data_IF_927951165106
#
_entry.id   IF_927951165106
#
_cell.length_a   1.000
_cell.length_b   1.000
_cell.length_c   1.000
_cell.angle_alpha   90.00
_cell.angle_beta   90.00
_cell.angle_gamma   90.00
#
_symmetry.space_group_name_H-M   'P 1'
#
loop_
_entity.id
_entity.type
_entity.pdbx_description
1 polymer ?
#
# COMPACT_ATOMS: atom_id res chain seq x y z
N UNK A 1 8.08 32.89 42.34
CA UNK A 1 6.79 32.22 41.10
C UNK A 1 7.26 31.30 40.28
N UNK A 2 8.49 30.24 40.49
CA UNK A 2 8.28 29.73 39.46
C UNK A 2 7.86 29.35 38.35
N UNK A 3 7.14 29.26 37.36
CA UNK A 3 7.27 29.30 36.34
C UNK A 3 7.65 27.95 35.78
N UNK A 4 7.09 26.63 36.51
CA UNK A 4 7.82 26.01 35.70
C UNK A 4 7.10 25.19 34.15
N UNK A 5 7.86 25.86 33.47
CA UNK A 5 8.08 25.54 31.85
C UNK A 5 7.89 23.87 32.47
N UNK A 6 6.98 23.54 31.99
CA UNK A 6 7.13 22.21 31.46
C UNK A 6 7.66 22.15 30.37
N UNK A 7 9.09 21.60 30.38
CA UNK A 7 9.90 21.31 29.18
C UNK A 7 8.69 19.95 28.52
N UNK A 8 8.27 20.40 27.42
CA UNK A 8 7.74 19.31 26.76
C UNK A 8 8.75 18.29 26.33
N UNK A 9 8.78 17.21 27.05
CA UNK A 9 10.12 16.15 26.77
C UNK A 9 9.96 15.75 25.31
N UNK A 10 10.30 16.35 24.42
CA UNK A 10 10.01 15.88 23.24
C UNK A 10 11.44 14.65 23.43
N UNK A 11 10.69 13.87 23.73
CA UNK A 11 11.23 12.19 24.08
C UNK A 11 10.88 11.83 23.04
N UNK A 12 10.42 12.16 22.13
CA UNK A 12 9.62 11.24 20.49
C UNK A 12 11.46 10.83 20.05
N UNK A 13 12.25 11.46 20.59
CA UNK A 13 13.54 11.73 19.87
C UNK A 13 14.43 10.51 19.98
N UNK A 14 13.58 9.29 21.02
CA UNK A 14 14.17 8.20 21.18
C UNK A 14 13.69 6.78 20.56
N UNK A 15 12.59 7.26 20.08
CA UNK A 15 11.52 6.33 19.07
C UNK A 15 11.24 6.19 18.09
N UNK A 16 12.34 5.76 17.40
CA UNK A 16 12.30 5.54 15.95
C UNK A 16 11.49 4.43 15.33
N UNK A 17 10.68 4.88 14.84
CA UNK A 17 10.09 3.17 14.28
C UNK A 17 11.02 2.20 13.50
N UNK A 18 10.44 1.50 13.27
CA UNK A 18 11.16 0.16 12.71
C UNK A 18 11.17 0.62 11.01
N UNK A 19 10.29 0.77 10.62
CA UNK A 19 9.74 1.23 9.33
C UNK A 19 11.01 2.53 9.47
N UNK A 20 10.73 3.72 9.48
CA UNK A 20 12.33 4.62 9.67
C UNK A 20 13.65 3.66 9.68
N UNK A 21 14.07 2.94 10.90
CA UNK A 21 15.15 2.38 10.61
C UNK A 21 15.36 1.81 9.10
N UNK A 22 14.58 0.77 8.78
CA UNK A 22 14.87 0.00 7.43
C UNK A 22 14.87 1.29 6.23
N UNK A 23 14.48 1.86 6.22
CA UNK A 23 14.07 3.67 5.28
C UNK A 23 12.46 2.99 4.81
N UNK A 24 12.16 2.46 5.19
CA UNK A 24 10.53 1.76 4.73
C UNK A 24 9.51 2.57 4.87
N UNK A 25 8.78 2.90 3.70
CA UNK A 25 7.21 3.96 3.95
C UNK A 25 5.97 2.98 4.84
N UNK A 26 6.34 1.31 4.28
CA UNK A 26 5.49 0.37 4.95
C UNK A 26 5.37 0.65 6.15
N UNK A 27 4.48 0.47 7.15
CA UNK A 27 4.47 0.35 8.63
C UNK A 27 4.66 -0.94 9.22
N UNK A 28 6.03 -1.35 9.31
CA UNK A 28 6.37 -2.86 9.40
C UNK A 28 5.89 -3.26 11.19
N UNK A 29 5.54 -1.99 11.89
CA UNK A 29 4.96 -2.65 12.97
C UNK A 29 3.51 -3.05 13.35
N UNK A 30 2.40 -2.67 12.54
CA UNK A 30 1.46 -3.22 11.41
C UNK A 30 1.26 -4.65 11.26
N UNK A 31 2.58 -4.70 10.02
CA UNK A 31 2.55 -5.70 9.83
C UNK A 31 3.08 -7.15 10.36
N UNK A 32 3.98 -6.53 11.42
CA UNK A 32 4.20 -7.48 12.23
C UNK A 32 2.60 -8.36 13.26
N UNK A 33 2.30 -7.37 13.30
CA UNK A 33 0.23 -7.63 14.27
C UNK A 33 0.07 -8.56 13.56
N UNK A 34 -0.10 -8.05 12.67
CA UNK A 34 -1.16 -8.80 11.17
C UNK A 34 -0.55 -10.52 10.76
N UNK A 35 0.74 -10.01 11.07
CA UNK A 35 1.29 -11.68 11.03
C UNK A 35 1.43 -12.35 12.32
N UNK A 36 1.55 -12.16 13.47
CA UNK A 36 1.19 -12.30 14.44
C UNK A 36 -0.65 -12.92 15.15
N UNK A 37 -1.17 -12.09 14.64
CA UNK A 37 -2.74 -12.11 14.74
C UNK A 37 -3.40 -13.46 14.13
N UNK A 38 -2.48 -13.51 12.61
CA UNK A 38 -3.21 -14.27 11.56
C UNK A 38 -2.66 -15.92 12.16
N UNK A 39 -1.80 -16.50 12.81
CA UNK A 39 -1.22 -17.08 13.57
C UNK A 39 -0.45 -18.43 12.68
N UNK A 40 -0.17 -17.89 11.75
CA UNK A 40 0.77 -18.65 10.72
C UNK A 40 1.85 -19.18 10.99
N UNK A 41 2.27 -19.40 12.23
CA UNK A 41 3.79 -19.94 12.90
C UNK A 41 3.86 -19.73 14.06
N UNK A 42 3.97 -20.36 14.76
CA UNK A 42 4.27 -20.58 16.19
C UNK A 42 5.12 -18.92 16.84
N UNK A 43 6.05 -18.45 16.01
CA UNK A 43 6.98 -17.66 16.48
C UNK A 43 7.20 -17.00 15.11
N UNK A 44 7.67 -15.44 15.19
CA UNK A 44 7.75 -14.60 13.98
C UNK A 44 8.79 -13.92 14.36
N UNK A 45 10.25 -14.41 14.22
CA UNK A 45 11.50 -13.47 13.60
C UNK A 45 11.36 -12.21 13.48
N UNK A 46 12.02 -11.53 14.47
CA UNK A 46 12.05 -9.98 14.44
C UNK A 46 12.13 -8.71 12.72
N UNK A 47 12.68 -9.91 11.81
CA UNK A 47 13.33 -9.55 10.48
C UNK A 47 12.40 -9.98 10.06
N UNK A 48 10.93 -11.05 10.19
CA UNK A 48 9.99 -11.44 9.13
C UNK A 48 9.47 -9.83 8.72
N UNK A 49 8.44 -9.17 10.10
CA UNK A 49 7.87 -7.92 9.50
C UNK A 49 8.85 -7.06 8.53
N UNK A 50 9.84 -6.95 8.67
CA UNK A 50 10.77 -5.79 7.91
C UNK A 50 10.61 -6.46 6.62
N UNK A 51 10.92 -7.77 6.55
CA UNK A 51 11.49 -8.16 5.01
C UNK A 51 10.12 -8.09 4.02
N UNK A 52 8.88 -8.43 4.65
CA UNK A 52 7.32 -8.42 4.26
C UNK A 52 7.20 -7.08 4.21
N UNK A 53 7.50 -5.95 4.65
CA UNK A 53 6.63 -4.51 4.59
C UNK A 53 8.21 -4.32 3.19
N UNK A 54 9.18 -4.62 3.07
CA UNK A 54 9.87 -4.48 1.85
C UNK A 54 9.50 -5.04 0.54
N UNK A 55 9.09 -6.03 0.62
CA UNK A 55 8.86 -6.41 -0.01
C UNK A 55 7.22 -5.91 -0.81
N UNK A 56 6.75 -5.82 0.20
CA UNK A 56 5.14 -5.25 -0.09
C UNK A 56 5.48 -3.80 -0.43
N UNK A 57 6.13 -2.76 0.27
CA UNK A 57 6.38 -1.66 -0.47
C UNK A 57 7.55 -1.68 -2.07
N UNK A 58 7.89 -2.67 -2.57
CA UNK A 58 8.36 -2.76 -3.43
C UNK A 58 7.58 -3.22 -4.28
N UNK A 59 6.88 -3.58 -4.40
CA UNK A 59 5.40 -4.09 -4.93
C UNK A 59 4.57 -3.25 -5.22
N UNK A 60 4.01 -2.52 -4.23
CA UNK A 60 3.05 -1.67 -4.42
C UNK A 60 4.04 -0.45 -5.21
N UNK A 61 5.27 0.07 -5.22
CA UNK A 61 5.83 1.42 -6.17
C UNK A 61 5.45 0.52 -7.63
N UNK A 62 5.62 -0.75 -7.96
CA UNK A 62 6.04 -1.40 -9.08
C UNK A 62 4.67 -1.22 -9.86
N UNK A 63 3.74 -1.73 -9.07
CA UNK A 63 2.43 -1.24 -9.43
C UNK A 63 1.92 -0.26 -10.12
N UNK A 64 2.22 1.13 -8.86
CA UNK A 64 2.14 2.21 -8.96
C UNK A 64 2.11 2.83 -10.55
N UNK A 65 3.60 2.64 -10.51
CA UNK A 65 4.53 2.82 -12.11
C UNK A 65 3.86 2.70 -12.78
N UNK A 66 3.68 1.23 -13.29
CA UNK A 66 2.78 0.39 -14.40
C UNK A 66 1.71 1.41 -14.15
N UNK A 67 0.96 1.21 -13.11
CA UNK A 67 -0.43 1.79 -13.35
C UNK A 67 -1.02 3.61 -14.19
N UNK A 68 0.30 4.34 -13.19
CA UNK A 68 0.57 6.01 -13.50
C UNK A 68 0.97 5.80 -14.90
N UNK A 69 1.97 5.09 -15.64
CA UNK A 69 1.64 4.85 -17.33
C UNK A 69 0.66 4.68 -17.82
N UNK A 70 0.14 3.46 -17.48
CA UNK A 70 -1.23 3.39 -18.18
C UNK A 70 -2.38 4.65 -17.89
N UNK A 71 -2.69 5.43 -17.19
CA UNK A 71 -3.10 6.76 -16.67
C UNK A 71 -2.91 7.34 -17.49
N UNK A 72 -1.52 7.85 -17.99
CA UNK A 72 -1.24 8.79 -18.90
C UNK A 72 -1.49 7.96 -20.54
N UNK A 73 -1.37 6.91 -20.84
CA UNK A 73 -1.41 6.49 -21.84
C UNK A 73 -2.80 6.78 -22.39
N UNK A 74 -3.87 6.51 -21.29
CA UNK A 74 -5.13 6.91 -21.85
C UNK A 74 -5.49 8.10 -21.26
N UNK A 75 -4.42 9.31 -21.48
CA UNK A 75 -4.39 10.66 -20.74
C UNK A 75 -5.22 11.36 -19.81
N UNK A 76 -5.21 10.15 -18.60
CA UNK A 76 -5.91 10.43 -17.52
C UNK A 76 -4.39 10.95 -16.46
N UNK A 77 -4.63 11.97 -15.88
CA UNK A 77 -3.86 12.48 -14.90
C UNK A 77 -4.40 11.69 -13.13
N UNK A 78 -5.42 10.92 -12.91
CA UNK A 78 -5.86 10.00 -12.35
C UNK A 78 -5.69 8.57 -12.16
N UNK A 79 -4.87 7.81 -11.35
CA UNK A 79 -4.93 6.71 -11.29
C UNK A 79 -6.54 6.03 -10.63
N UNK A 80 -6.78 5.10 -11.47
CA UNK A 80 -8.03 4.38 -10.91
C UNK A 80 -7.96 2.94 -10.80
N UNK A 81 -8.56 2.13 -10.57
CA UNK A 81 -8.85 0.72 -10.09
C UNK A 81 -8.78 -0.11 -11.66
N UNK A 82 -9.06 0.77 -12.51
CA UNK A 82 -9.01 0.06 -14.08
C UNK A 82 -6.99 -0.14 -14.31
N UNK A 83 -7.19 1.21 -13.84
CA UNK A 83 -5.21 0.90 -14.53
C UNK A 83 -4.62 0.30 -13.59
N UNK A 84 -4.65 -0.27 -12.30
CA UNK A 84 -4.28 -0.84 -11.53
C UNK A 84 -4.32 -2.35 -12.43
N UNK A 85 -5.03 -2.58 -12.74
CA UNK A 85 -5.93 -3.73 -13.04
C UNK A 85 -5.03 -4.07 -14.58
N UNK A 86 -5.21 -3.27 -15.41
CA UNK A 86 -4.22 -2.95 -16.83
C UNK A 86 -2.44 -3.37 -16.31
N UNK A 87 -2.27 -2.54 -15.51
CA UNK A 87 -1.09 -2.76 -15.12
C UNK A 87 -0.56 -4.04 -14.70
N UNK A 88 -0.94 -4.49 -13.55
CA UNK A 88 -0.95 -6.21 -13.63
C UNK A 88 -1.43 -6.72 -15.03
N UNK A 89 -2.21 -7.15 -15.08
CA UNK A 89 -2.25 -8.07 -16.30
C UNK A 89 -1.46 -7.90 -17.63
N UNK A 90 -0.54 -6.80 -17.72
CA UNK A 90 -0.10 -6.33 -19.16
C UNK A 90 1.44 -6.64 -18.65
N UNK A 91 2.06 -7.04 -17.29
CA UNK A 91 2.83 -7.25 -16.59
C UNK A 91 2.92 -8.87 -16.41
N UNK A 92 4.09 -9.53 -16.82
CA UNK A 92 3.88 -10.70 -16.94
C UNK A 92 4.34 -11.70 -15.74
N UNK A 93 4.92 -11.12 -14.76
CA UNK A 93 5.21 -11.21 -13.44
C UNK A 93 4.14 -11.06 -12.37
N UNK A 94 3.57 -9.54 -12.64
CA UNK A 94 2.66 -9.36 -11.51
C UNK A 94 1.02 -10.19 -11.84
N UNK A 95 1.29 -10.19 -13.28
CA UNK A 95 -0.20 -11.29 -13.60
C UNK A 95 0.11 -12.54 -13.04
N UNK A 96 1.48 -13.61 -13.46
CA UNK A 96 1.24 -14.59 -12.58
C UNK A 96 1.04 -14.96 -11.43
N UNK A 97 1.68 -13.59 -10.35
CA UNK A 97 1.50 -13.04 -8.78
C UNK A 97 -0.18 -13.39 -8.48
N UNK A 98 -0.40 -12.67 -9.39
CA UNK A 98 -1.62 -11.40 -9.02
C UNK A 98 -2.67 -11.62 -9.81
N UNK A 99 -2.61 -11.70 -10.78
CA UNK A 99 -3.90 -12.23 -11.46
C UNK A 99 -4.71 -13.30 -12.01
N UNK A 100 -4.16 -14.19 -11.54
CA UNK A 100 -4.70 -15.68 -11.86
C UNK A 100 -5.32 -16.01 -10.51
N UNK A 101 -4.90 -15.32 -9.41
CA UNK A 101 -6.02 -15.87 -8.08
C UNK A 101 -6.98 -15.47 -7.70
N UNK A 102 -7.41 -14.59 -9.08
CA UNK A 102 -8.94 -13.61 -8.74
C UNK A 102 -9.12 -12.54 -7.81
N UNK A 103 -7.94 -12.51 -7.22
CA UNK A 103 -7.82 -11.31 -6.12
C UNK A 103 -8.32 -10.50 -6.42
N UNK A 104 -7.70 -9.85 -8.23
CA UNK A 104 -7.70 -8.71 -8.23
C UNK A 104 -9.11 -8.21 -9.50
N UNK A 105 -9.98 -9.34 -9.74
CA UNK A 105 -11.41 -9.13 -10.20
C UNK A 105 -12.28 -9.24 -8.86
N UNK A 106 -11.92 -9.14 -8.07
CA UNK A 106 -12.80 -9.41 -6.99
C UNK A 106 -12.70 -7.75 -5.88
N UNK A 107 -12.37 -6.81 -6.84
CA UNK A 107 -12.33 -5.68 -5.64
C UNK A 107 -13.79 -5.50 -5.41
N UNK A 108 -13.42 -5.01 -3.61
CA UNK A 108 -14.92 -4.57 -3.00
C UNK A 108 -15.37 -3.43 -3.26
N UNK A 109 -16.94 -3.61 -3.26
CA UNK A 109 -17.69 -2.65 -3.89
C UNK A 109 -17.42 -1.49 -3.08
N UNK A 110 -17.02 -1.40 -1.64
CA UNK A 110 -16.68 -0.26 -1.76
C UNK A 110 -15.59 0.76 -1.98
N UNK A 111 -14.25 0.08 -2.64
CA UNK A 111 -13.84 0.68 -3.84
C UNK A 111 -13.82 0.70 -4.55
N UNK A 112 -15.08 0.49 -5.46
CA UNK A 112 -15.04 1.18 -6.65
C UNK A 112 -16.22 2.58 -6.44
N UNK A 113 -15.52 3.37 -7.77
CA UNK A 113 -16.52 4.81 -7.50
C UNK A 113 -17.85 4.57 -7.58
N UNK A 114 -18.33 4.95 -6.99
CA UNK A 114 -20.11 5.72 -7.12
C UNK A 114 -20.45 5.84 -8.30
N UNK A 115 -21.53 5.54 -8.87
CA UNK A 115 -22.01 5.95 -9.81
C UNK A 115 -22.55 6.90 -9.54
N UNK A 116 -22.32 7.83 -10.09
CA UNK A 116 -22.70 9.07 -9.99
C UNK A 116 -23.73 9.30 -11.01
N UNK A 117 -24.73 10.25 -11.14
CA UNK A 117 -25.42 10.88 -12.60
C UNK A 117 -24.50 10.48 -13.52
N UNK A 118 -25.42 9.91 -14.41
CA UNK A 118 -24.29 10.09 -15.97
C UNK A 118 -24.57 11.17 -16.23
N UNK A 119 -23.42 11.63 -16.26
CA UNK A 119 -23.08 12.94 -17.28
C UNK A 119 -21.49 12.15 -18.05
N UNK A 120 -21.89 12.17 -19.10
CA UNK A 120 -20.95 11.87 -20.30
C UNK A 120 -20.33 11.20 -19.42
N UNK A 121 -20.35 9.78 -20.07
CA UNK A 121 -18.82 8.74 -19.88
C UNK A 121 -17.52 9.28 -20.08
N UNK A 122 -17.10 10.40 -19.36
CA UNK A 122 -15.75 10.44 -19.52
C UNK A 122 -14.91 8.98 -19.32
N UNK A 123 -14.14 8.34 -19.47
CA UNK A 123 -13.29 7.31 -18.89
C UNK A 123 -12.29 7.87 -18.00
N UNK A 124 -13.34 8.53 -17.45
CA UNK A 124 -11.88 9.66 -16.31
C UNK A 124 -12.28 8.86 -15.11
N UNK A 125 -12.89 7.70 -14.68
CA UNK A 125 -12.93 7.52 -13.42
C UNK A 125 -12.13 6.36 -13.22
#
# INVERSE_FOLDING_TARGET
MSGKGKAASGNTSGSTSRSARAGLQFPVGRIDRLIRKGRFAQRVGAGAPVYLAAVLEYLVAEILELAGNAARDNKKQRIIPRHIQLAVRNDEELDRLLGHGGVLPNIHSSLLPKKGPKKGSSGDE
#
